data_IF_588579068720
#
_entry.id   IF_588579068720
#
_cell.length_a   1.000
_cell.length_b   1.000
_cell.length_c   1.000
_cell.angle_alpha   90.00
_cell.angle_beta   90.00
_cell.angle_gamma   90.00
#
_symmetry.space_group_name_H-M   'P 1'
#
loop_
_entity.id
_entity.type
_entity.pdbx_description
1 polymer ?
#
# COMPACT_ATOMS: atom_id res chain seq x y z
N UNK A 1 -8.27 -0.58 16.45
CA UNK A 1 -8.49 -0.65 15.09
C UNK A 1 -10.25 -1.04 15.21
N UNK A 2 -10.78 -0.54 14.07
CA UNK A 2 -12.22 -1.33 13.72
C UNK A 2 -11.82 -2.52 12.72
N UNK A 3 -12.78 -3.45 13.01
CA UNK A 3 -12.35 -4.53 11.62
C UNK A 3 -12.39 -4.15 10.62
N UNK A 4 -12.26 -4.45 8.92
CA UNK A 4 -12.30 -4.55 8.24
C UNK A 4 -14.17 -4.73 7.37
N UNK A 5 -14.85 -3.90 7.20
CA UNK A 5 -16.16 -4.73 6.93
C UNK A 5 -15.75 -5.31 5.38
N UNK A 6 -16.28 -6.24 4.99
CA UNK A 6 -16.51 -6.99 3.90
C UNK A 6 -17.14 -6.23 2.52
N UNK A 7 -18.45 -5.48 2.88
CA UNK A 7 -19.06 -4.85 2.02
C UNK A 7 -19.09 -3.40 1.78
N UNK A 8 -18.10 -2.40 2.41
CA UNK A 8 -17.52 -1.24 2.77
C UNK A 8 -16.32 -1.17 1.53
N UNK A 9 -16.70 0.11 0.68
CA UNK A 9 -15.72 0.49 0.01
C UNK A 9 -14.42 1.43 0.49
N UNK A 10 -13.16 0.99 0.37
CA UNK A 10 -12.62 2.15 1.65
C UNK A 10 -11.38 2.56 0.15
N UNK A 11 -11.35 4.20 0.41
CA UNK A 11 -10.03 4.43 -0.54
C UNK A 11 -8.65 4.17 0.14
N UNK A 12 -7.92 3.39 -1.02
CA UNK A 12 -6.76 3.22 -1.19
C UNK A 12 -5.89 3.83 -2.14
N UNK A 13 -4.43 4.29 -1.53
CA UNK A 13 -3.74 4.45 -1.98
C UNK A 13 -2.56 3.47 -2.22
N UNK A 14 -2.03 3.09 -4.04
CA UNK A 14 -1.24 2.00 -4.03
C UNK A 14 -0.52 2.47 -5.26
N UNK A 15 0.84 2.08 -5.97
CA UNK A 15 1.52 1.85 -6.83
C UNK A 15 0.91 1.77 -8.51
N UNK A 16 1.25 2.79 -9.69
CA UNK A 16 0.63 1.48 -10.65
C UNK A 16 1.04 0.47 -11.41
N UNK A 17 1.89 -0.21 -10.89
CA UNK A 17 2.25 -1.17 -11.15
C UNK A 17 1.21 -2.73 -10.37
N UNK A 18 0.98 -2.33 -9.37
CA UNK A 18 0.16 -2.97 -8.39
C UNK A 18 -1.58 -2.96 -8.92
N UNK A 19 -1.15 -1.49 -9.00
CA UNK A 19 -2.82 -1.20 -9.70
C UNK A 19 -3.54 -1.85 -10.83
N UNK A 20 -1.94 -2.10 -11.85
CA UNK A 20 -2.36 -2.84 -13.28
C UNK A 20 -2.35 -4.05 -13.18
N UNK A 21 -2.36 -4.53 -11.90
CA UNK A 21 -2.27 -6.32 -11.61
C UNK A 21 -0.21 -6.82 -11.54
N UNK A 22 0.45 -6.06 -11.26
CA UNK A 22 1.04 -6.56 -10.97
C UNK A 22 1.73 -7.56 -9.61
N UNK A 23 2.73 -8.83 -9.47
CA UNK A 23 2.77 -9.49 -8.53
C UNK A 23 1.67 -10.28 -8.31
N UNK A 24 0.73 -10.19 -9.12
CA UNK A 24 -0.50 -11.26 -9.45
C UNK A 24 -1.59 -10.53 -8.04
N UNK A 25 -1.91 -8.75 -8.07
CA UNK A 25 -2.58 -8.39 -7.60
C UNK A 25 -4.11 -8.04 -8.63
N UNK A 26 -4.24 -9.15 -9.50
CA UNK A 26 -5.25 -9.09 -10.28
C UNK A 26 -6.59 -8.50 -10.15
N UNK A 27 -7.02 -8.49 -8.47
CA UNK A 27 -8.14 -7.61 -7.76
C UNK A 27 -8.12 -6.29 -7.72
N UNK A 28 -6.78 -5.22 -7.59
CA UNK A 28 -7.03 -3.90 -7.85
C UNK A 28 -6.90 -3.84 -9.13
N UNK A 29 -6.92 -4.55 -10.24
CA UNK A 29 -6.87 -4.01 -11.54
C UNK A 29 -8.61 -4.59 -12.09
N UNK A 30 -9.11 -5.23 -11.43
CA UNK A 30 -10.57 -6.02 -11.96
C UNK A 30 -11.73 -5.56 -10.78
N UNK A 31 -11.38 -5.18 -9.70
CA UNK A 31 -12.02 -4.52 -8.91
C UNK A 31 -12.47 -3.39 -7.87
N UNK A 32 -10.83 -2.24 -8.48
CA UNK A 32 -11.09 -1.11 -7.79
C UNK A 32 -12.30 -0.12 -9.16
N UNK A 33 -12.56 0.91 -7.81
CA UNK A 33 -13.46 1.52 -8.46
C UNK A 33 -12.73 3.22 -8.24
N UNK A 34 -13.31 3.70 -9.45
CA UNK A 34 -12.92 5.31 -9.21
C UNK A 34 -11.57 5.96 -9.11
N UNK A 35 -10.74 4.51 -9.93
CA UNK A 35 -9.52 4.67 -9.88
C UNK A 35 -9.14 5.97 -10.63
N UNK A 36 -7.85 6.84 -9.63
CA UNK A 36 -7.22 8.26 -10.33
C UNK A 36 -5.61 7.27 -10.48
N UNK A 37 -5.18 6.82 -11.58
CA UNK A 37 -3.70 6.53 -12.13
C UNK A 37 -2.66 7.59 -12.60
N UNK A 38 -3.05 9.10 -12.08
CA UNK A 38 -2.20 9.92 -12.59
C UNK A 38 -1.53 10.70 -11.80
N UNK A 39 -1.11 10.11 -10.88
CA UNK A 39 -0.78 10.64 -9.75
C UNK A 39 0.97 10.71 -9.67
N UNK A 40 1.77 12.03 -9.04
CA UNK A 40 2.93 12.04 -9.10
C UNK A 40 3.90 10.76 -8.90
N UNK A 41 4.76 11.17 -9.85
CA UNK A 41 5.73 9.42 -9.90
C UNK A 41 6.30 9.48 -8.51
N UNK A 42 6.83 8.23 -8.26
CA UNK A 42 6.87 7.84 -6.48
C UNK A 42 7.79 8.30 -6.14
N UNK A 43 9.19 8.29 -6.60
CA UNK A 43 10.34 9.54 -6.74
C UNK A 43 9.96 10.83 -5.65
N UNK A 44 9.28 11.82 -6.48
CA UNK A 44 8.91 13.05 -6.33
C UNK A 44 7.96 12.80 -5.22
N UNK A 45 7.23 12.03 -4.71
CA UNK A 45 6.27 11.99 -3.67
C UNK A 45 7.12 11.39 -2.09
N UNK A 46 8.29 10.33 -2.42
CA UNK A 46 8.82 10.06 -1.51
C UNK A 46 9.99 11.18 -1.28
N UNK A 47 10.64 12.24 -1.90
CA UNK A 47 11.67 13.25 -1.83
C UNK A 47 10.61 14.61 -1.02
N UNK A 48 9.34 14.70 -1.40
CA UNK A 48 8.45 15.76 -0.77
C UNK A 48 8.30 15.48 0.74
N UNK A 49 8.05 14.07 0.72
CA UNK A 49 8.09 13.38 2.34
C UNK A 49 8.87 13.19 3.33
N UNK A 50 10.31 13.06 2.25
CA UNK A 50 11.77 13.13 2.97
C UNK A 50 11.91 14.68 3.58
N UNK A 51 11.65 15.87 2.78
CA UNK A 51 11.96 17.12 2.59
C UNK A 51 11.05 17.82 3.87
N UNK A 52 10.06 17.23 4.04
CA UNK A 52 9.19 17.80 5.56
C UNK A 52 9.36 16.95 6.37
N UNK A 53 9.84 15.37 6.37
CA UNK A 53 9.59 14.95 7.74
C UNK A 53 10.70 14.90 8.09
N UNK A 54 12.06 14.74 7.69
CA UNK A 54 13.25 14.75 8.25
C UNK A 54 13.77 15.56 9.21
N UNK A 55 14.49 14.45 10.49
CA UNK A 55 15.12 12.92 9.97
C UNK A 55 13.99 12.10 10.46
N UNK A 56 14.42 11.01 9.70
CA UNK A 56 13.49 10.27 9.70
C UNK A 56 13.45 8.76 10.15
N UNK A 57 13.11 8.30 11.43
CA UNK A 57 13.91 7.02 12.23
C UNK A 57 12.41 6.06 12.10
N UNK A 58 12.29 5.84 11.19
CA UNK A 58 10.95 4.31 11.07
C UNK A 58 11.43 3.18 11.54
N UNK A 59 10.32 2.75 12.74
CA UNK A 59 10.47 1.68 13.49
C UNK A 59 9.56 0.46 12.69
N UNK A 60 9.56 -0.48 13.28
CA UNK A 60 8.84 -1.99 13.16
C UNK A 60 7.52 -1.90 14.46
N UNK A 61 6.49 -0.84 14.03
CA UNK A 61 5.17 -0.94 14.53
C UNK A 61 4.36 -2.22 14.91
N UNK A 62 4.68 -3.21 14.10
CA UNK A 62 3.72 -4.73 14.02
C UNK A 62 2.32 -4.45 13.02
N UNK A 63 2.76 -3.67 12.55
CA UNK A 63 1.47 -2.91 11.24
C UNK A 63 1.24 -4.34 10.53
N UNK A 64 1.91 -5.46 10.35
CA UNK A 64 1.55 -6.92 9.53
C UNK A 64 2.56 -7.80 10.81
N UNK A 65 1.67 -9.14 10.99
CA UNK A 65 2.00 -10.15 12.01
C UNK A 65 1.50 -11.32 11.14
N UNK A 66 2.80 -12.23 11.43
CA UNK A 66 2.48 -13.24 10.31
C UNK A 66 1.91 -14.37 11.20
N UNK A 67 0.84 -14.92 11.26
CA UNK A 67 0.76 -16.25 12.08
C UNK A 67 1.22 -17.93 11.87
N UNK A 68 1.67 -17.97 11.99
CA UNK A 68 2.87 -19.56 11.46
C UNK A 68 4.04 -19.45 11.55
N UNK A 69 4.78 -20.47 11.62
CA UNK A 69 6.07 -21.04 11.98
C UNK A 69 6.58 -20.40 10.21
N UNK A 70 7.33 -19.43 11.06
CA UNK A 70 8.25 -18.96 9.08
C UNK A 70 8.59 -20.37 8.62
N UNK A 71 8.51 -20.31 7.14
CA UNK A 71 9.23 -21.30 6.29
C UNK A 71 10.51 -21.71 6.45
N UNK A 72 11.02 -23.08 6.63
CA UNK A 72 11.66 -23.41 7.07
C UNK A 72 13.16 -22.70 6.06
N UNK A 73 14.29 -22.48 6.70
CA UNK A 73 15.14 -21.93 5.49
C UNK A 73 15.20 -22.25 3.93
#
# INVERSE_FOLDING_TARGET
MEPVRPEAVYPLASCGYLLKGGDGYTVLKDKAKRVYAFGKPISDALIDYFSTHSPMSPKAEGRIVRLGNALAQ
#
